data_IF_688837475413
#
_entry.id   IF_688837475413
#
_cell.length_a   1.000
_cell.length_b   1.000
_cell.length_c   1.000
_cell.angle_alpha   90.00
_cell.angle_beta   90.00
_cell.angle_gamma   90.00
#
_symmetry.space_group_name_H-M   'P 1'
#
loop_
_entity.id
_entity.type
_entity.pdbx_description
1 polymer ?
#
# COMPACT_ATOMS: atom_id res chain seq x y z
N UNK A 1 12.21 15.77 -14.05
CA UNK A 1 12.31 15.78 -12.70
C UNK A 1 12.79 13.91 -12.88
N UNK A 2 14.18 13.47 -11.87
CA UNK A 2 14.12 12.29 -12.20
C UNK A 2 12.89 11.31 -11.37
N UNK A 3 12.83 10.74 -11.89
CA UNK A 3 11.70 9.30 -11.73
C UNK A 3 12.67 8.23 -10.82
N UNK A 4 12.00 7.71 -9.43
CA UNK A 4 12.59 6.67 -8.82
C UNK A 4 12.05 5.66 -8.95
N UNK A 5 12.52 4.34 -10.02
CA UNK A 5 11.87 3.05 -9.42
C UNK A 5 12.06 2.41 -8.69
N UNK A 6 11.09 2.22 -7.87
CA UNK A 6 11.05 1.25 -6.42
C UNK A 6 10.18 -0.04 -6.63
N UNK A 7 11.00 -1.33 -6.53
CA UNK A 7 10.43 -2.64 -6.40
C UNK A 7 10.65 -2.62 -4.72
N UNK A 8 8.80 -2.59 -5.09
CA UNK A 8 8.37 -3.01 -3.25
C UNK A 8 8.32 -4.51 -2.92
N UNK A 9 8.81 -5.33 -3.61
CA UNK A 9 9.14 -6.86 -3.20
C UNK A 9 10.44 -6.76 -3.16
N UNK A 10 11.77 -6.33 -3.40
CA UNK A 10 13.33 -6.14 -2.86
C UNK A 10 13.12 -6.57 -1.68
N UNK A 11 14.37 -7.08 -1.34
CA UNK A 11 14.70 -7.51 0.15
C UNK A 11 14.84 -6.24 1.15
N UNK A 12 15.64 -5.20 0.33
CA UNK A 12 15.50 -4.04 1.27
C UNK A 12 14.46 -3.28 1.92
N UNK A 13 13.25 -3.57 1.90
CA UNK A 13 12.38 -3.49 2.19
C UNK A 13 11.60 -4.20 2.88
N UNK A 14 11.31 -4.51 4.24
CA UNK A 14 10.96 -5.26 5.21
C UNK A 14 9.10 -4.96 5.12
N UNK A 15 9.00 -6.35 4.81
CA UNK A 15 7.48 -7.17 4.79
C UNK A 15 7.16 -7.60 5.52
N UNK A 16 5.68 -7.22 5.75
CA UNK A 16 4.95 -8.48 6.95
C UNK A 16 3.44 -8.69 6.44
N UNK A 17 3.51 -9.00 5.00
CA UNK A 17 2.85 -9.72 4.31
C UNK A 17 2.73 -11.29 5.00
N UNK A 18 1.49 -12.01 5.29
CA UNK A 18 1.44 -13.10 5.86
C UNK A 18 1.13 -14.10 4.22
N UNK A 19 1.18 -13.75 3.02
CA UNK A 19 0.95 -14.44 2.03
C UNK A 19 -0.16 -14.67 1.91
N UNK A 20 -1.52 -14.78 2.51
CA UNK A 20 -3.07 -14.90 2.42
C UNK A 20 -3.20 -14.59 0.86
N UNK A 21 -3.38 -15.34 0.19
CA UNK A 21 -4.31 -15.07 -0.60
C UNK A 21 -5.92 -15.83 -0.61
N UNK A 22 -6.63 -15.14 -0.99
CA UNK A 22 -8.36 -15.38 -0.50
C UNK A 22 -8.46 -16.10 -1.54
N UNK A 23 -9.00 -17.44 -0.98
CA UNK A 23 -9.86 -18.37 -2.18
C UNK A 23 -11.30 -18.47 -1.72
N UNK A 24 -11.92 -17.29 -2.40
CA UNK A 24 -13.03 -16.75 -2.49
C UNK A 24 -14.35 -16.61 -3.65
N UNK A 25 -14.96 -17.22 -4.02
CA UNK A 25 -15.58 -17.54 -5.67
C UNK A 25 -15.42 -16.47 -6.35
N UNK A 26 -15.74 -15.05 -5.61
CA UNK A 26 -15.83 -14.11 -6.95
C UNK A 26 -14.67 -12.82 -6.75
N UNK A 27 -13.74 -13.68 -6.48
CA UNK A 27 -12.62 -12.74 -6.09
C UNK A 27 -11.38 -13.32 -6.92
N UNK A 28 -10.73 -12.82 -7.71
CA UNK A 28 -10.12 -13.33 -8.76
C UNK A 28 -8.64 -11.87 -8.83
N UNK A 29 -7.20 -12.79 -8.42
CA UNK A 29 -6.17 -12.27 -8.45
C UNK A 29 -5.81 -11.34 -9.55
N UNK A 30 -5.72 -10.12 -9.60
CA UNK A 30 -5.10 -9.50 -10.36
C UNK A 30 -3.49 -9.45 -10.93
N UNK A 31 -2.58 -9.04 -11.89
CA UNK A 31 -0.96 -8.26 -12.08
C UNK A 31 -1.37 -7.33 -11.29
N UNK A 32 -0.28 -6.90 -10.60
CA UNK A 32 0.11 -6.08 -9.89
C UNK A 32 0.50 -4.57 -10.49
N UNK A 33 0.43 -4.55 -11.64
CA UNK A 33 1.02 -3.53 -12.59
C UNK A 33 -0.06 -2.31 -12.49
N UNK A 34 -1.91 -2.88 -12.14
CA UNK A 34 -2.60 -2.06 -12.02
C UNK A 34 -2.35 -1.26 -10.87
N UNK A 35 -2.61 -2.11 -9.99
CA UNK A 35 -2.16 -1.23 -8.25
C UNK A 35 -0.40 -0.75 -7.92
N UNK A 36 0.15 -1.18 -8.38
CA UNK A 36 1.19 -0.37 -8.18
C UNK A 36 1.12 1.05 -9.35
N UNK A 37 0.51 1.23 -10.17
CA UNK A 37 0.51 2.65 -11.33
C UNK A 37 -0.48 3.36 -9.80
N UNK A 38 -1.69 2.91 -9.53
CA UNK A 38 -2.06 3.53 -8.71
C UNK A 38 -1.70 4.00 -7.34
N UNK A 39 -0.66 2.96 -6.96
CA UNK A 39 0.40 3.80 -5.66
C UNK A 39 1.34 4.42 -5.97
N UNK A 40 2.16 4.78 -7.48
CA UNK A 40 2.54 5.63 -7.85
C UNK A 40 1.89 7.09 -7.73
N UNK A 41 0.74 6.89 -8.21
CA UNK A 41 0.10 8.43 -8.31
C UNK A 41 -0.49 8.76 -7.06
N UNK A 42 -0.78 7.84 -5.58
CA UNK A 42 -0.86 8.17 -4.35
C UNK A 42 0.60 8.53 -3.83
N UNK A 43 0.83 8.01 -3.89
CA UNK A 43 2.74 8.69 -2.83
C UNK A 43 3.02 10.15 -3.91
N UNK A 44 2.86 9.95 -4.88
CA UNK A 44 3.25 11.25 -5.49
C UNK A 44 2.28 12.67 -5.40
N UNK A 45 1.12 11.77 -5.47
CA UNK A 45 0.12 13.10 -4.69
C UNK A 45 0.56 13.33 -3.52
N UNK A 46 0.83 12.49 -2.58
CA UNK A 46 1.37 12.86 -1.19
C UNK A 46 2.19 13.92 -1.07
N UNK A 47 3.39 13.61 -1.77
CA UNK A 47 4.38 14.03 -1.79
C UNK A 47 4.20 16.07 -2.51
N UNK A 48 3.21 15.99 -3.39
CA UNK A 48 2.96 17.31 -3.94
C UNK A 48 2.44 17.82 -2.80
N UNK A 49 1.36 17.13 -1.82
CA UNK A 49 0.41 17.89 -0.52
C UNK A 49 1.47 18.30 0.07
N UNK A 50 2.15 17.50 0.64
CA UNK A 50 3.20 17.84 1.86
C UNK A 50 4.04 18.47 1.67
N UNK A 51 4.76 19.10 0.37
CA UNK A 51 5.30 20.10 0.12
C UNK A 51 4.65 21.31 -0.10
N UNK A 52 3.65 21.16 -0.23
CA UNK A 52 2.42 22.60 -0.48
C UNK A 52 1.92 22.73 0.84
N UNK A 53 1.73 22.31 2.02
CA UNK A 53 1.48 21.97 3.46
C UNK A 53 3.13 22.72 4.25
N UNK A 54 4.01 22.72 3.68
CA UNK A 54 5.51 22.94 4.39
C UNK A 54 5.54 21.83 4.89
N UNK A 55 5.43 20.40 4.66
CA UNK A 55 5.82 19.52 5.69
C UNK A 55 7.40 18.52 5.23
N UNK A 56 8.12 19.34 5.99
CA UNK A 56 9.46 18.51 5.44
C UNK A 56 9.80 17.22 5.87
N UNK A 57 9.40 16.93 6.68
CA UNK A 57 9.92 15.77 7.44
C UNK A 57 9.82 14.10 5.67
N UNK A 58 8.71 14.54 5.71
CA UNK A 58 8.48 13.36 4.44
C UNK A 58 9.19 13.26 2.90
N UNK A 59 9.88 14.65 2.53
CA UNK A 59 10.51 15.36 1.83
C UNK A 59 11.91 15.06 1.59
N UNK A 60 12.47 14.84 3.07
CA UNK A 60 13.63 14.93 4.02
C UNK A 60 14.14 13.42 3.31
N UNK A 61 13.26 12.71 4.38
CA UNK A 61 13.29 11.54 3.80
C UNK A 61 13.54 10.66 2.67
N UNK A 62 12.20 10.26 1.95
CA UNK A 62 11.85 10.46 0.67
C UNK A 62 12.31 11.68 -0.80
N UNK A 63 13.12 12.44 -0.18
CA UNK A 63 13.71 13.57 -1.55
C UNK A 63 12.29 14.51 -2.17
N UNK A 64 12.39 15.02 -2.95
CA UNK A 64 11.72 15.30 -4.47
C UNK A 64 11.21 15.02 -5.57
N UNK A 65 11.77 13.88 -5.51
CA UNK A 65 11.87 12.87 -6.54
C UNK A 65 10.52 12.54 -6.85
N UNK A 66 10.14 12.22 -8.00
CA UNK A 66 9.12 10.99 -8.57
C UNK A 66 9.19 9.87 -8.28
N UNK A 67 8.20 8.88 -8.00
CA UNK A 67 8.43 7.46 -7.55
C UNK A 67 7.22 7.18 -8.33
N UNK A 68 7.88 5.81 -9.14
CA UNK A 68 7.50 4.44 -9.85
C UNK A 68 7.46 3.42 -9.44
N UNK A 69 6.75 2.64 -8.57
CA UNK A 69 6.33 1.33 -8.09
C UNK A 69 6.19 0.47 -9.46
N UNK A 70 7.82 -0.53 -9.46
CA UNK A 70 7.81 -1.21 -10.88
C UNK A 70 7.68 -2.96 -10.00
N UNK A 71 7.82 -3.71 -10.78
CA UNK A 71 7.95 -5.28 -10.18
C UNK A 71 6.83 -5.66 -9.75
N UNK A 72 6.64 -6.25 -8.06
CA UNK A 72 5.46 -6.55 -7.61
C UNK A 72 5.47 -6.04 -5.80
N UNK A 73 3.63 -6.26 -5.83
CA UNK A 73 3.66 -5.92 -4.45
C UNK A 73 4.61 -6.51 -3.32
N UNK A 74 4.54 -5.61 -1.97
CA UNK A 74 5.21 -5.99 -1.48
C UNK A 74 4.92 -7.90 -0.83
N UNK A 75 6.55 -8.66 -0.90
CA UNK A 75 6.29 -10.10 -0.37
C UNK A 75 5.12 -10.22 0.61
N UNK A 76 4.30 -10.96 -0.13
CA UNK A 76 2.88 -11.70 0.79
C UNK A 76 2.30 -10.60 1.24
N UNK A 77 1.80 -9.78 0.12
CA UNK A 77 0.77 -8.97 -0.59
C UNK A 77 0.37 -9.27 -1.36
N UNK A 78 -1.39 -9.13 -1.97
CA UNK A 78 -1.86 -9.84 -3.07
C UNK A 78 -3.22 -9.12 -3.06
N UNK A 79 -2.86 -8.79 -4.67
CA UNK A 79 -3.98 -7.76 -5.38
C UNK A 79 -4.77 -8.43 -5.80
N UNK A 80 -6.25 -8.15 -5.32
CA UNK A 80 -7.56 -8.82 -6.02
C UNK A 80 -8.38 -8.16 -6.72
N UNK A 81 -9.17 -8.64 -7.24
CA UNK A 81 -10.47 -7.55 -7.95
C UNK A 81 -11.70 -8.50 -7.44
N UNK A 82 -12.54 -8.41 -6.85
CA UNK A 82 -14.17 -8.51 -6.45
C UNK A 82 -14.90 -8.16 -7.78
N UNK A 83 -15.62 -9.73 -8.48
CA UNK A 83 -16.90 -9.23 -9.02
C UNK A 83 -17.79 -9.01 -8.68
N UNK A 84 -18.79 -7.83 -9.18
CA UNK A 84 -20.08 -7.59 -8.63
C UNK A 84 -20.86 -8.10 -9.53
N UNK A 85 -21.91 -8.27 -9.08
CA UNK A 85 -23.28 -9.61 -9.93
C UNK A 85 -23.96 -8.24 -10.82
N UNK A 86 -23.43 -6.75 -10.62
CA UNK A 86 -24.47 -6.00 -11.51
C UNK A 86 -23.65 -5.29 -12.22
N UNK A 87 -23.91 -4.63 -13.37
CA UNK A 87 -22.77 -3.61 -14.12
C UNK A 87 -22.63 -2.36 -13.90
N UNK A 88 -22.16 -2.16 -12.22
CA UNK A 88 -21.76 -0.44 -11.53
C UNK A 88 -20.43 -0.63 -11.74
N UNK A 89 -19.73 0.57 -12.11
CA UNK A 89 -18.68 0.39 -12.66
C UNK A 89 -17.54 0.92 -11.68
N UNK A 90 -17.88 0.58 -10.45
CA UNK A 90 -16.73 0.50 -9.16
C UNK A 90 -16.10 -0.57 -9.21
N UNK A 91 -15.04 -0.74 -9.45
CA UNK A 91 -13.70 -1.89 -9.28
C UNK A 91 -14.09 -1.66 -7.68
N UNK A 92 -14.58 -2.67 -6.85
CA UNK A 92 -13.83 -3.26 -6.14
C UNK A 92 -12.73 -3.98 -5.89
N UNK A 93 -11.90 -3.43 -5.20
CA UNK A 93 -10.07 -4.03 -5.27
C UNK A 93 -10.15 -4.29 -3.84
N UNK A 94 -9.10 -5.39 -3.85
CA UNK A 94 -9.02 -5.48 -1.77
C UNK A 94 -7.28 -5.81 -2.31
N UNK A 95 -6.44 -5.68 -1.39
CA UNK A 95 -4.99 -6.09 -1.28
C UNK A 95 -4.87 -6.65 0.48
N UNK A 96 -4.72 -7.93 0.23
CA UNK A 96 -4.90 -8.87 1.44
C UNK A 96 -3.16 -9.18 1.67
N UNK A 97 -2.78 -9.88 2.77
CA UNK A 97 -1.78 -9.71 2.77
C UNK A 97 -1.28 -9.13 4.90
N UNK A 98 -1.69 -8.13 5.04
CA UNK A 98 -1.71 -7.79 6.36
C UNK A 98 -1.55 -8.36 7.72
N UNK A 99 -0.90 -8.35 8.48
CA UNK A 99 -0.96 -9.05 9.35
C UNK A 99 -2.02 -8.91 10.75
N UNK A 100 -3.21 -8.32 10.08
CA UNK A 100 -4.23 -8.27 11.28
C UNK A 100 -5.63 -8.92 10.57
N UNK A 101 -4.70 -9.73 9.55
CA UNK A 101 -6.03 -10.43 8.89
C UNK A 101 -7.10 -9.83 7.89
N UNK A 102 -6.75 -8.18 7.93
CA UNK A 102 -7.62 -7.43 7.40
C UNK A 102 -7.31 -7.50 5.86
N UNK A 103 -7.63 -6.45 4.55
CA UNK A 103 -7.15 -5.66 3.66
C UNK A 103 -7.64 -4.47 3.43
N UNK A 104 -6.78 -4.05 2.24
CA UNK A 104 -7.56 -2.08 1.92
C UNK A 104 -7.87 -2.72 0.82
N UNK A 105 -9.11 -1.59 0.41
CA UNK A 105 -10.10 -1.42 -0.28
C UNK A 105 -9.32 -0.14 -1.33
N UNK A 106 -8.40 0.12 -1.10
CA UNK A 106 -7.46 0.88 -2.63
C UNK A 106 -5.85 1.10 -2.16
N UNK A 107 -5.48 1.34 -3.35
CA UNK A 107 -3.57 1.93 -3.09
C UNK A 107 -3.53 2.95 -2.00
N UNK A 108 -4.68 4.08 -2.63
CA UNK A 108 -4.56 5.38 -1.16
C UNK A 108 -4.67 4.58 -0.06
N UNK A 109 -5.50 3.61 0.96
CA UNK A 109 -5.67 3.17 1.93
C UNK A 109 -4.27 2.74 2.57
N UNK A 110 -3.66 1.87 1.24
CA UNK A 110 -2.49 0.92 1.43
C UNK A 110 -1.45 1.70 1.70
N UNK A 111 -1.64 2.73 1.36
CA UNK A 111 0.13 3.79 0.62
C UNK A 111 0.33 4.07 2.20
N UNK A 112 -0.09 4.44 3.51
CA UNK A 112 0.62 4.68 4.67
C UNK A 112 1.37 3.60 5.02
N UNK A 113 1.23 2.45 4.66
CA UNK A 113 1.81 1.10 5.15
C UNK A 113 3.09 1.07 4.49
N UNK A 114 2.70 1.32 2.87
CA UNK A 114 3.69 1.27 1.94
C UNK A 114 4.82 2.47 2.33
N UNK A 115 4.27 3.41 3.11
CA UNK A 115 5.33 4.09 3.37
C UNK A 115 6.06 4.24 4.41
N UNK A 116 5.75 3.55 5.48
CA UNK A 116 6.20 2.76 6.27
C UNK A 116 7.32 1.90 6.18
N UNK A 117 6.81 1.18 5.42
CA UNK A 117 8.06 -0.14 4.52
C UNK A 117 9.54 0.20 3.54
N UNK A 118 8.85 1.83 3.10
CA UNK A 118 9.98 2.69 2.55
C UNK A 118 11.06 3.05 3.55
N UNK A 119 10.25 3.69 4.44
CA UNK A 119 11.37 4.66 5.50
C UNK A 119 11.55 3.81 6.32
N UNK A 120 11.32 2.00 6.29
CA UNK A 120 12.67 1.08 6.98
C UNK A 120 11.64 1.04 8.87
N UNK A 121 10.32 1.75 8.96
CA UNK A 121 10.12 2.26 10.04
C UNK A 121 8.53 1.49 10.74
N UNK A 122 8.68 0.47 10.17
CA UNK A 122 6.70 -0.54 10.24
C UNK A 122 6.23 -0.10 11.46
N UNK A 123 7.00 0.14 12.70
CA UNK A 123 6.53 0.22 14.11
C UNK A 123 5.85 1.52 13.84
N UNK A 124 5.67 2.61 13.13
CA UNK A 124 4.93 4.02 13.15
C UNK A 124 4.42 4.16 12.60
N UNK A 125 3.79 2.92 11.73
CA UNK A 125 2.80 2.77 10.36
C UNK A 125 1.70 3.99 10.89
N UNK A 126 0.80 4.45 10.01
CA UNK A 126 -0.53 5.18 10.60
C UNK A 126 -1.05 4.69 9.71
N UNK A 127 -1.51 3.25 9.24
CA UNK A 127 -2.37 2.80 8.32
C UNK A 127 -3.78 2.27 9.09
N UNK A 128 -4.90 2.47 8.17
CA UNK A 128 -6.05 1.86 9.75
C UNK A 128 -6.22 0.54 9.88
N UNK A 129 -5.26 -0.14 9.39
CA UNK A 129 -5.05 -2.07 9.57
C UNK A 129 -4.38 -1.84 11.17
N UNK A 130 -2.47 -1.29 11.15
CA UNK A 130 -2.23 -0.84 12.51
C UNK A 130 -2.78 0.20 13.55
N UNK A 131 -3.00 1.02 13.34
CA UNK A 131 -4.34 1.79 14.07
C UNK A 131 -5.03 0.88 15.14
N UNK A 132 -6.33 -0.01 14.11
CA UNK A 132 -6.61 -0.78 14.82
C UNK A 132 -5.83 -2.05 16.23
N UNK A 133 -4.80 -2.69 15.33
CA UNK A 133 -4.13 -3.17 15.89
C UNK A 133 -3.99 -2.70 17.26
N UNK A 134 -3.20 -1.89 17.28
CA UNK A 134 -2.86 -1.15 18.23
C UNK A 134 -4.10 -0.96 19.74
N UNK A 135 -5.32 -0.32 18.71
CA UNK A 135 -6.27 -0.08 19.58
C UNK A 135 -6.46 -1.35 20.43
N UNK A 136 -6.10 -2.62 19.34
CA UNK A 136 -6.82 -3.76 20.62
C UNK A 136 -6.28 -4.14 21.52
N UNK A 137 -5.00 -3.83 21.05
CA UNK A 137 -3.24 -4.24 22.19
C UNK A 137 -3.64 -3.62 23.34
N UNK A 138 -4.02 -2.10 22.92
CA UNK A 138 -3.89 -1.13 24.40
C UNK A 138 -5.12 -1.40 25.48
N UNK A 139 -6.30 -2.61 25.07
CA UNK A 139 -7.41 -2.83 25.57
C UNK A 139 -7.15 -4.27 26.42
N UNK A 140 -5.93 -4.78 25.84
CA UNK A 140 -5.58 -6.26 26.13
C UNK A 140 -4.76 -6.06 27.37
#
# INVERSE_FOLDING_TARGET
>A
MSTIKVDLSAPIYPSDGTGIVPNKPNERVEPDDEILRALSHALNRKMREAAKAGIIALRDELGTAEYDFVGNLPSGYTYVRRGRAAPDTRRDIRIYGHPSGGFFESGAKFMPHVVAMMMLYPSYCCCKLCEQMRAIDARA
#
